data_IF_404530433994
#
_entry.id   IF_404530433994
#
_cell.length_a   1.000
_cell.length_b   1.000
_cell.length_c   1.000
_cell.angle_alpha   90.00
_cell.angle_beta   90.00
_cell.angle_gamma   90.00
#
_symmetry.space_group_name_H-M   'P 1'
#
loop_
_entity.id
_entity.type
_entity.pdbx_description
1 polymer ?
#
# COMPACT_ATOMS: atom_id res chain seq x y z
N UNK A 1 -16.37 -13.37 -15.82
CA UNK A 1 -15.53 -13.64 -15.60
C UNK A 1 -15.39 -15.49 -15.57
N UNK A 2 -14.47 -15.94 -16.71
CA UNK A 2 -14.02 -17.47 -16.28
C UNK A 2 -12.86 -17.83 -16.32
N UNK A 3 -12.39 -19.02 -15.61
CA UNK A 3 -11.06 -19.27 -15.17
C UNK A 3 -9.64 -19.77 -16.14
N UNK A 4 -11.26 -20.74 -17.26
CA UNK A 4 -11.24 -21.15 -18.34
C UNK A 4 -10.93 -20.94 -19.88
N UNK A 5 -10.92 -19.67 -19.61
CA UNK A 5 -10.77 -18.91 -20.94
C UNK A 5 -9.21 -18.87 -21.58
N UNK A 6 -9.17 -18.80 -23.20
CA UNK A 6 -7.52 -18.62 -23.83
C UNK A 6 -6.66 -17.83 -23.87
N UNK A 7 -6.11 -17.79 -23.06
CA UNK A 7 -5.23 -16.82 -22.87
C UNK A 7 -4.27 -16.57 -23.64
N UNK A 8 -4.10 -16.90 -24.96
CA UNK A 8 -3.25 -16.45 -25.95
C UNK A 8 -4.33 -15.78 -27.14
N UNK A 9 -5.93 -16.38 -27.20
CA UNK A 9 -6.88 -15.14 -27.88
C UNK A 9 -6.79 -14.07 -27.38
N UNK A 10 -7.12 -14.10 -25.65
CA UNK A 10 -7.29 -12.78 -24.90
C UNK A 10 -5.83 -12.02 -25.28
N UNK A 11 -4.36 -12.56 -25.59
CA UNK A 11 -3.26 -11.54 -25.50
C UNK A 11 -3.46 -11.11 -27.33
N UNK A 12 -3.98 -11.42 -28.14
CA UNK A 12 -3.96 -11.28 -29.28
C UNK A 12 -5.25 -10.18 -29.51
N UNK A 13 -6.19 -9.90 -28.75
CA UNK A 13 -7.18 -9.17 -28.68
C UNK A 13 -7.14 -8.12 -27.87
N UNK A 14 -5.50 -8.24 -27.21
CA UNK A 14 -5.28 -6.90 -26.28
C UNK A 14 -5.73 -6.95 -24.50
N UNK A 15 -6.49 -8.17 -24.47
CA UNK A 15 -7.16 -8.29 -22.85
C UNK A 15 -5.98 -9.00 -22.51
N UNK A 16 -6.05 -8.74 -20.44
CA UNK A 16 -5.47 -9.39 -20.10
C UNK A 16 -6.57 -10.26 -18.60
N UNK A 17 -6.15 -11.39 -18.36
CA UNK A 17 -6.80 -12.42 -17.50
C UNK A 17 -6.09 -11.84 -16.30
N UNK A 18 -7.13 -11.26 -14.98
CA UNK A 18 -6.47 -11.09 -13.65
C UNK A 18 -7.74 -12.43 -13.34
N UNK A 19 -6.91 -13.43 -12.70
CA UNK A 19 -8.04 -14.45 -12.31
C UNK A 19 -9.53 -14.75 -12.86
N UNK A 20 -10.77 -14.48 -12.69
CA UNK A 20 -11.67 -14.50 -13.63
C UNK A 20 -12.10 -13.06 -14.01
N UNK A 21 -11.07 -12.02 -13.63
CA UNK A 21 -11.60 -10.43 -14.52
C UNK A 21 -10.74 -10.10 -15.71
N UNK A 22 -11.27 -9.75 -16.72
CA UNK A 22 -10.74 -9.08 -18.02
C UNK A 22 -9.94 -7.86 -17.98
N UNK A 23 -8.92 -7.80 -18.39
CA UNK A 23 -8.38 -6.12 -18.79
C UNK A 23 -7.96 -5.83 -19.22
N UNK A 24 -8.71 -4.63 -20.31
CA UNK A 24 -7.89 -4.20 -21.67
C UNK A 24 -6.76 -3.69 -21.10
N UNK A 25 -5.97 -3.54 -22.47
CA UNK A 25 -4.37 -3.17 -22.13
C UNK A 25 -4.75 -1.36 -22.15
N UNK A 26 -5.71 -1.39 -22.81
CA UNK A 26 -5.61 0.76 -22.26
C UNK A 26 -6.54 1.04 -21.18
N UNK A 27 -6.46 0.13 -20.35
CA UNK A 27 -7.27 0.36 -18.51
C UNK A 27 -6.16 0.60 -17.80
N UNK A 28 -5.24 -0.65 -18.24
CA UNK A 28 -4.10 -0.51 -16.96
C UNK A 28 -2.58 -0.27 -17.48
N UNK A 29 -2.24 -0.11 -18.40
CA UNK A 29 -0.96 0.58 -18.87
C UNK A 29 -0.70 1.77 -19.09
N UNK A 30 -1.82 1.97 -20.08
CA UNK A 30 -1.73 3.47 -21.28
C UNK A 30 -2.39 4.56 -20.22
N UNK A 31 -3.66 4.08 -19.17
CA UNK A 31 -4.13 5.12 -18.26
C UNK A 31 -3.38 5.74 -17.36
N UNK A 32 -2.71 4.61 -17.04
CA UNK A 32 -1.03 5.22 -16.19
C UNK A 32 -0.01 6.02 -16.45
N UNK A 33 0.12 5.48 -17.36
CA UNK A 33 1.15 6.82 -17.90
C UNK A 33 0.79 7.45 -18.69
N UNK A 34 -0.06 7.69 -18.93
CA UNK A 34 -1.12 9.13 -19.67
C UNK A 34 -1.67 10.21 -18.32
N UNK A 35 -1.75 9.48 -17.40
CA UNK A 35 -1.85 10.50 -15.86
C UNK A 35 -0.96 10.88 -15.18
N UNK A 36 0.21 9.52 -14.80
CA UNK A 36 1.15 9.77 -13.78
C UNK A 36 2.46 10.13 -14.20
N UNK A 37 2.31 10.35 -15.54
CA UNK A 37 3.92 10.73 -16.22
C UNK A 37 3.67 12.39 -15.83
N UNK A 38 2.80 12.99 -16.33
CA UNK A 38 2.67 14.30 -16.15
C UNK A 38 2.38 14.58 -14.63
N UNK A 39 1.84 14.06 -13.75
CA UNK A 39 1.69 14.74 -12.10
C UNK A 39 3.34 14.36 -12.12
N UNK A 40 4.03 13.57 -12.37
CA UNK A 40 5.28 13.81 -11.69
C UNK A 40 6.43 14.99 -12.21
N UNK A 41 5.76 15.31 -13.58
CA UNK A 41 6.82 16.25 -13.99
C UNK A 41 6.23 17.64 -13.10
N UNK A 42 5.32 17.84 -13.49
CA UNK A 42 4.69 19.18 -12.23
C UNK A 42 5.13 18.54 -10.56
N UNK A 43 5.49 17.69 -10.07
CA UNK A 43 5.84 17.04 -8.97
C UNK A 43 7.00 17.44 -8.92
N UNK A 44 7.92 17.36 -9.92
CA UNK A 44 9.52 17.90 -9.97
C UNK A 44 9.53 18.96 -10.06
N UNK A 45 9.10 19.86 -10.90
CA UNK A 45 8.79 21.49 -11.09
C UNK A 45 8.36 21.97 -9.81
N UNK A 46 6.99 21.46 -9.00
CA UNK A 46 6.96 21.72 -7.21
C UNK A 46 8.28 21.55 -6.43
N UNK A 47 8.48 20.59 -6.49
CA UNK A 47 9.24 20.39 -5.67
C UNK A 47 11.06 21.59 -5.64
N UNK A 48 11.28 21.53 -7.07
CA UNK A 48 12.34 21.53 -7.67
C UNK A 48 12.48 23.60 -7.65
N UNK A 49 11.37 23.67 -7.28
CA UNK A 49 11.00 25.59 -7.14
C UNK A 49 11.33 25.42 -5.75
N UNK A 50 10.66 24.55 -4.63
CA UNK A 50 10.85 24.71 -3.42
C UNK A 50 11.87 24.59 -3.13
N UNK A 51 13.29 23.66 -3.39
CA UNK A 51 14.00 23.44 -3.01
C UNK A 51 15.44 22.58 -3.89
N UNK A 52 15.70 24.22 -4.45
CA UNK A 52 16.74 23.54 -5.86
C UNK A 52 17.73 22.61 -5.65
N UNK A 53 18.76 22.70 -4.82
CA UNK A 53 19.90 22.28 -4.51
C UNK A 53 19.15 20.32 -4.33
N UNK A 54 17.98 20.37 -3.78
CA UNK A 54 17.86 18.94 -3.30
C UNK A 54 16.61 18.64 -3.14
N UNK A 55 15.89 18.72 -4.73
CA UNK A 55 14.52 18.48 -4.65
C UNK A 55 13.56 17.29 -3.80
N UNK A 56 14.48 16.21 -3.76
CA UNK A 56 13.92 14.77 -3.76
C UNK A 56 14.32 14.45 -2.19
N UNK A 57 14.89 15.09 -1.66
CA UNK A 57 14.98 15.00 0.18
C UNK A 57 13.83 14.59 0.75
N UNK A 58 13.80 13.54 1.05
CA UNK A 58 12.63 13.27 2.20
C UNK A 58 11.22 13.35 1.01
N UNK A 59 11.80 12.60 -0.27
CA UNK A 59 10.15 12.41 -0.96
C UNK A 59 9.84 10.53 -1.14
N UNK A 60 9.51 10.29 0.26
CA UNK A 60 9.66 8.50 0.76
C UNK A 60 7.50 8.58 -0.21
N UNK A 61 7.31 7.17 0.14
CA UNK A 61 6.04 6.84 -0.83
C UNK A 61 4.98 7.74 0.26
N UNK A 62 4.99 8.48 1.26
CA UNK A 62 4.36 9.19 2.15
C UNK A 62 3.79 10.61 0.99
N UNK A 63 4.95 11.20 0.79
CA UNK A 63 4.83 12.52 -0.20
C UNK A 63 4.44 12.53 -1.30
N UNK A 64 4.51 11.26 -1.79
CA UNK A 64 4.38 10.80 -3.37
C UNK A 64 2.78 10.58 -3.50
N UNK A 65 2.16 9.67 -2.22
CA UNK A 65 1.01 9.77 -2.51
C UNK A 65 0.17 10.95 -2.19
N UNK A 66 0.79 11.82 -1.09
CA UNK A 66 0.08 13.06 -1.03
C UNK A 66 -0.30 13.51 -2.35
N UNK A 67 1.28 14.06 -2.71
CA UNK A 67 1.23 14.95 -3.91
C UNK A 67 0.58 14.14 -4.95
N UNK A 68 0.64 12.83 -5.18
CA UNK A 68 -1.01 12.10 -6.14
C UNK A 68 -2.04 12.54 -5.91
N UNK A 69 -2.64 12.33 -4.71
CA UNK A 69 -3.51 12.31 -4.19
C UNK A 69 -4.16 14.02 -3.98
N UNK A 70 -3.20 14.73 -3.82
CA UNK A 70 -4.00 16.30 -4.17
C UNK A 70 -4.45 16.70 -6.10
N UNK A 71 -3.52 15.76 -6.47
CA UNK A 71 -4.60 15.74 -8.09
C UNK A 71 -5.70 14.99 -8.49
N UNK A 72 -6.11 14.34 -7.59
CA UNK A 72 -7.26 13.69 -7.74
C UNK A 72 -8.52 13.99 -6.78
N UNK A 73 -9.52 15.02 -7.52
CA UNK A 73 -10.68 15.16 -7.32
C UNK A 73 -11.86 14.03 -7.29
N UNK A 74 -11.73 12.86 -7.24
CA UNK A 74 -12.71 11.56 -7.23
C UNK A 74 -12.28 11.52 -5.76
N UNK A 75 -13.59 11.76 -4.91
CA UNK A 75 -13.72 10.96 -3.70
C UNK A 75 -13.93 9.68 -3.13
N UNK A 76 -14.31 9.05 -4.31
CA UNK A 76 -14.41 7.74 -4.13
C UNK A 76 -12.53 6.65 -4.09
N UNK A 77 -12.03 7.83 -4.68
CA UNK A 77 -10.38 7.36 -4.74
C UNK A 77 -9.62 7.29 -3.21
N UNK A 78 -9.29 6.17 -2.37
CA UNK A 78 -8.56 6.38 -1.09
C UNK A 78 -7.17 6.97 -1.30
N UNK A 79 -6.75 7.95 -2.26
CA UNK A 79 -5.96 8.24 -2.11
C UNK A 79 -6.19 9.93 -2.25
N UNK A 80 -7.28 10.46 -2.73
CA UNK A 80 -8.03 11.81 -2.22
C UNK A 80 -8.30 11.92 -0.86
N UNK A 81 -8.85 10.74 0.08
CA UNK A 81 -9.07 10.80 1.36
C UNK A 81 -7.48 10.92 2.03
N UNK A 82 -6.58 10.13 1.94
CA UNK A 82 -4.91 10.06 2.07
C UNK A 82 -4.55 11.53 1.92
N UNK A 83 -4.39 12.08 1.06
CA UNK A 83 -3.87 13.38 0.58
C UNK A 83 -4.90 14.55 2.06
N UNK A 84 -5.84 14.46 1.46
CA UNK A 84 -6.66 15.34 2.07
C UNK A 84 -6.65 15.58 3.45
N UNK A 85 -6.54 14.16 4.01
CA UNK A 85 -6.51 14.45 5.41
C UNK A 85 -4.55 14.12 6.09
N UNK A 86 -3.85 14.31 5.25
CA UNK A 86 -2.51 13.79 5.46
C UNK A 86 -2.13 12.53 6.21
N UNK A 87 -2.81 11.95 5.57
CA UNK A 87 -2.82 10.37 6.42
C UNK A 87 -1.26 9.71 5.49
N UNK A 88 -0.46 9.50 6.56
CA UNK A 88 0.82 8.23 5.91
C UNK A 88 0.12 7.13 5.76
N UNK A 89 0.98 7.20 4.32
CA UNK A 89 0.61 5.88 3.32
C UNK A 89 2.01 5.44 2.94
N UNK A 90 2.49 4.59 3.64
CA UNK A 90 4.02 3.84 3.57
C UNK A 90 3.74 2.66 2.33
N UNK A 91 4.35 2.65 1.46
CA UNK A 91 4.10 1.52 0.08
C UNK A 91 5.66 0.94 -0.02
N UNK A 92 5.84 -0.10 1.21
CA UNK A 92 7.47 -0.99 1.16
C UNK A 92 8.04 -1.44 0.11
N UNK A 93 6.87 -1.83 -1.06
CA UNK A 93 7.55 -2.94 -2.29
C UNK A 93 6.75 -1.98 -3.29
N UNK A 94 6.83 -0.26 -3.17
CA UNK A 94 6.65 0.81 -4.42
C UNK A 94 7.48 0.07 -5.94
N UNK A 95 8.77 -0.21 -5.94
CA UNK A 95 8.75 -0.95 -6.95
C UNK A 95 8.41 -1.94 -7.81
N UNK A 96 7.81 -2.49 -7.33
CA UNK A 96 7.70 -3.58 -7.61
C UNK A 96 5.76 -3.88 -7.85
N UNK A 97 5.35 -2.45 -9.43
CA UNK A 97 3.96 -2.34 -9.58
C UNK A 97 3.86 -1.54 -10.78
N UNK A 98 2.63 -1.02 -11.22
CA UNK A 98 2.48 -0.17 -12.65
C UNK A 98 3.02 0.93 -11.84
N UNK A 99 2.92 1.56 -10.61
CA UNK A 99 3.11 3.18 -10.02
C UNK A 99 4.86 2.93 -10.17
N UNK A 100 5.47 1.86 -9.68
CA UNK A 100 6.64 1.64 -10.17
C UNK A 100 7.72 2.31 -11.22
N UNK A 101 6.97 1.18 -12.44
CA UNK A 101 7.03 1.53 -13.46
C UNK A 101 7.06 2.77 -14.26
N UNK A 102 6.06 3.77 -13.91
CA UNK A 102 6.11 4.73 -13.91
C UNK A 102 7.04 5.90 -13.31
N UNK A 103 7.60 5.35 -12.22
CA UNK A 103 8.43 6.68 -11.50
C UNK A 103 9.67 5.64 -12.33
N UNK A 104 9.90 4.52 -12.92
CA UNK A 104 10.98 4.51 -13.45
C UNK A 104 11.37 5.09 -14.96
N UNK A 105 10.18 4.95 -15.74
CA UNK A 105 9.89 5.90 -16.78
C UNK A 105 10.24 7.48 -16.78
N UNK A 106 9.38 7.85 -15.45
CA UNK A 106 10.14 9.40 -15.47
C UNK A 106 11.92 9.64 -15.03
N UNK A 107 11.90 8.88 -14.42
CA UNK A 107 13.66 8.45 -14.00
C UNK A 107 14.49 8.84 -15.51
N UNK A 108 13.99 8.27 -16.59
CA UNK A 108 14.79 7.82 -17.75
C UNK A 108 15.18 9.21 -18.06
N UNK A 109 13.79 10.35 -18.09
CA UNK A 109 13.58 11.51 -18.70
C UNK A 109 14.32 12.29 -17.43
N UNK A 110 14.32 12.16 -15.78
CA UNK A 110 15.01 12.83 -15.17
C UNK A 110 16.15 12.58 -14.27
N UNK A 111 17.14 12.28 -14.90
CA UNK A 111 17.94 11.29 -14.15
C UNK A 111 17.86 11.27 -12.05
N UNK A 112 17.96 12.50 -11.76
CA UNK A 112 18.30 12.78 -10.77
C UNK A 112 17.06 12.51 -9.89
N UNK A 113 16.07 12.20 -10.38
CA UNK A 113 14.58 11.44 -9.72
C UNK A 113 14.79 10.47 -8.66
N UNK A 114 14.42 10.65 -7.47
CA UNK A 114 14.41 9.69 -6.55
C UNK A 114 13.62 9.61 -6.08
N UNK A 115 13.16 8.42 -5.18
CA UNK A 115 12.55 8.10 -3.77
C UNK A 115 13.05 7.51 -2.85
N UNK A 116 12.94 8.29 -1.93
CA UNK A 116 14.17 8.52 -0.64
C UNK A 116 12.82 7.24 0.51
N UNK A 117 13.22 6.23 0.24
CA UNK A 117 12.63 5.01 1.38
C UNK A 117 12.75 5.45 2.52
N UNK A 118 14.24 5.90 3.20
CA UNK A 118 14.37 5.76 4.38
C UNK A 118 13.74 7.27 4.70
N UNK A 119 13.19 8.16 3.65
CA UNK A 119 12.19 9.21 4.58
C UNK A 119 11.02 8.26 5.29
N UNK A 120 10.31 7.37 4.74
CA UNK A 120 9.55 7.08 5.18
C UNK A 120 9.54 5.74 6.03
N UNK A 121 10.64 5.58 6.80
CA UNK A 121 11.00 5.14 7.82
C UNK A 121 11.39 5.33 9.08
N UNK A 122 11.55 6.74 8.69
CA UNK A 122 11.97 7.98 9.65
C UNK A 122 10.13 8.07 10.48
N UNK A 123 9.58 8.25 9.78
CA UNK A 123 8.10 8.69 9.88
C UNK A 123 7.25 7.28 10.75
N UNK A 124 7.93 5.84 10.35
CA UNK A 124 7.43 5.45 11.11
C UNK A 124 7.99 4.46 12.43
N UNK A 125 9.54 5.62 12.41
CA UNK A 125 10.36 5.72 13.44
C UNK A 125 9.27 6.73 14.49
N UNK A 126 9.42 7.89 13.99
CA UNK A 126 8.53 8.87 14.49
C UNK A 126 7.01 8.54 15.07
N UNK A 127 6.67 7.66 14.43
CA UNK A 127 5.11 7.03 15.00
C UNK A 127 5.01 5.99 16.25
N UNK A 128 6.14 5.32 15.65
CA UNK A 128 6.40 3.91 16.93
C UNK A 128 6.87 4.14 18.04
N UNK A 129 7.92 5.08 18.46
CA UNK A 129 7.91 5.67 19.41
C UNK A 129 7.32 6.88 20.21
N UNK A 130 6.30 7.76 19.22
CA UNK A 130 5.22 8.62 19.84
C UNK A 130 4.36 8.02 20.31
N UNK A 131 3.84 6.78 19.80
CA UNK A 131 3.04 6.35 20.28
C UNK A 131 2.17 5.73 21.10
N UNK A 132 1.38 6.19 22.27
CA UNK A 132 0.66 5.66 23.27
C UNK A 132 0.42 4.49 23.30
N UNK A 133 -0.87 4.13 22.24
CA UNK A 133 -1.32 2.76 21.61
C UNK A 133 -0.97 2.65 20.60
N UNK A 134 -0.82 1.26 20.34
CA UNK A 134 -0.73 1.04 18.12
C UNK A 134 -1.80 -0.31 18.48
N UNK A 135 -2.78 -0.47 17.08
CA UNK A 135 -3.45 -1.24 17.14
C UNK A 135 -3.08 -1.63 15.28
N UNK A 136 -3.46 -2.66 14.92
CA UNK A 136 -3.64 -3.26 13.55
C UNK A 136 -4.53 -4.17 13.04
N UNK A 137 -5.38 -3.36 12.43
CA UNK A 137 -6.32 -3.92 11.03
C UNK A 137 -5.41 -4.49 9.99
N UNK A 138 -5.00 -5.92 9.51
CA UNK A 138 -4.45 -6.21 8.74
C UNK A 138 -5.55 -7.14 7.62
N UNK A 139 -4.94 -6.36 6.50
CA UNK A 139 -6.09 -6.95 5.17
C UNK A 139 -5.13 -7.80 4.06
N UNK A 140 -5.26 -8.95 4.24
CA UNK A 140 -4.25 -9.82 3.37
C UNK A 140 -2.99 -10.10 4.15
N UNK A 141 -2.26 -10.42 3.36
CA UNK A 141 -1.02 -10.73 4.14
C UNK A 141 0.46 -10.17 3.21
N UNK A 142 1.19 -10.96 3.27
CA UNK A 142 2.48 -10.31 2.69
C UNK A 142 3.36 -9.46 3.32
N UNK A 143 3.91 -8.45 2.24
CA UNK A 143 5.44 -7.13 3.03
C UNK A 143 4.37 -6.21 3.75
N UNK A 144 3.33 -6.13 3.55
CA UNK A 144 2.15 -5.06 4.38
C UNK A 144 2.21 -5.55 5.50
N UNK A 145 1.48 -6.88 5.88
CA UNK A 145 1.40 -7.01 7.12
C UNK A 145 2.93 -7.27 7.87
N UNK A 146 3.79 -8.33 6.95
CA UNK A 146 5.25 -8.21 7.31
C UNK A 146 5.63 -6.80 8.48
N UNK A 147 5.54 -5.58 7.47
CA UNK A 147 6.19 -4.29 7.87
C UNK A 147 5.35 -3.58 8.67
N UNK A 148 4.12 -3.87 9.20
CA UNK A 148 3.16 -3.28 10.44
C UNK A 148 3.84 -3.64 11.34
N UNK A 149 3.68 -5.13 11.35
CA UNK A 149 4.04 -6.17 12.89
C UNK A 149 5.44 -5.97 12.95
N UNK A 150 6.34 -5.66 12.12
CA UNK A 150 7.90 -5.44 12.57
C UNK A 150 8.11 -4.11 12.71
N UNK A 151 7.67 -3.26 12.38
CA UNK A 151 7.56 -2.06 13.29
C UNK A 151 7.53 -1.87 14.64
N UNK A 152 5.94 -2.78 14.89
CA UNK A 152 5.88 -2.56 16.67
C UNK A 152 6.56 -3.42 17.33
N UNK A 153 7.58 -4.13 16.74
CA UNK A 153 8.52 -4.87 17.53
C UNK A 153 9.53 -4.03 18.32
N UNK A 154 9.87 -2.55 17.81
CA UNK A 154 10.37 -1.98 18.40
C UNK A 154 9.93 -0.92 19.72
N UNK A 155 8.47 -1.00 20.08
CA UNK A 155 7.77 -0.28 21.01
C UNK A 155 6.97 -1.35 21.61
N UNK A 156 7.55 -2.80 22.07
CA UNK A 156 7.38 -4.20 22.77
C UNK A 156 5.87 -4.42 22.17
N UNK A 157 5.81 -4.22 21.05
CA UNK A 157 4.68 -4.68 20.01
C UNK A 157 3.42 -4.21 20.32
N UNK A 158 2.27 -4.61 19.57
CA UNK A 158 0.80 -3.88 19.03
C UNK A 158 0.22 -4.18 20.23
N UNK A 159 -0.77 -3.36 20.58
CA UNK A 159 -1.57 -3.56 21.75
C UNK A 159 -2.99 -4.17 21.52
N UNK A 160 -2.85 -4.21 19.94
CA UNK A 160 -4.23 -5.15 19.67
C UNK A 160 -3.88 -5.60 18.12
N UNK A 161 -4.33 -6.93 17.72
CA UNK A 161 -4.62 -6.93 16.24
C UNK A 161 -5.70 -7.86 15.56
N UNK A 162 -5.85 -7.53 14.19
CA UNK A 162 -7.04 -8.46 13.93
C UNK A 162 -6.47 -8.26 12.10
N UNK A 163 -6.28 -9.50 11.86
CA UNK A 163 -6.00 -10.18 10.87
C UNK A 163 -7.56 -10.49 9.67
N UNK A 164 -7.55 -10.36 8.42
CA UNK A 164 -8.06 -10.61 7.46
C UNK A 164 -7.28 -11.58 6.23
N UNK A 165 -7.38 -12.75 6.06
CA UNK A 165 -7.15 -13.21 5.34
C UNK A 165 -7.91 -14.63 4.42
N UNK A 166 -7.83 -14.67 3.30
CA UNK A 166 -8.02 -16.35 2.22
C UNK A 166 -7.07 -17.66 2.44
N UNK A 167 -6.08 -16.67 3.26
CA UNK A 167 -4.71 -17.84 3.12
C UNK A 167 -5.08 -18.83 4.68
N UNK A 168 -5.10 -20.29 4.30
CA UNK A 168 -5.05 -20.92 5.54
C UNK A 168 -3.66 -21.26 6.55
N UNK A 169 -3.48 -21.51 7.55
CA UNK A 169 -2.13 -21.52 8.33
C UNK A 169 -1.30 -22.66 8.17
N UNK A 170 -1.29 -23.36 7.18
CA UNK A 170 -0.71 -24.42 6.77
C UNK A 170 0.04 -24.65 5.51
N UNK A 171 -0.43 -23.48 4.35
CA UNK A 171 0.49 -23.02 3.20
C UNK A 171 1.75 -22.31 3.84
N UNK A 172 2.07 -22.49 4.81
CA UNK A 172 3.19 -21.88 5.54
C UNK A 172 3.62 -20.08 4.95
N UNK A 173 2.61 -19.52 4.56
CA UNK A 173 3.01 -17.90 3.56
C UNK A 173 2.57 -17.56 5.34
N UNK A 174 3.45 -16.08 5.06
CA UNK A 174 3.16 -15.03 6.17
C UNK A 174 1.73 -14.66 6.04
N UNK A 175 1.09 -14.72 4.74
CA UNK A 175 -0.33 -14.72 4.74
C UNK A 175 -1.12 -15.30 5.90
N UNK A 176 -1.07 -16.69 5.77
CA UNK A 176 -1.87 -17.68 6.36
C UNK A 176 -0.81 -17.63 7.85
N UNK A 177 0.09 -17.13 8.28
CA UNK A 177 0.50 -17.18 9.85
C UNK A 177 0.03 -16.76 10.63
N UNK A 178 -0.43 -17.41 11.77
CA UNK A 178 -1.08 -16.71 13.06
C UNK A 178 -0.20 -15.46 13.89
N UNK A 179 -1.35 -15.01 13.91
CA UNK A 179 -0.62 -13.36 14.55
C UNK A 179 -0.30 -14.00 16.00
N UNK A 180 -0.65 -14.87 16.81
CA UNK A 180 0.44 -15.32 17.99
C UNK A 180 1.80 -16.33 17.30
N UNK A 181 1.97 -15.97 16.48
CA UNK A 181 3.63 -16.90 16.28
C UNK A 181 4.26 -15.24 16.41
N UNK A 182 3.79 -13.73 16.43
CA UNK A 182 4.44 -12.38 16.36
C UNK A 182 4.83 -12.21 17.60
N UNK A 183 4.06 -13.00 18.41
CA UNK A 183 4.50 -12.88 20.17
C UNK A 183 5.80 -13.07 20.65
N UNK A 184 6.70 -14.51 19.95
CA UNK A 184 8.04 -14.78 19.95
C UNK A 184 8.91 -13.62 19.49
N UNK A 185 8.18 -13.13 18.39
CA UNK A 185 9.28 -12.02 18.03
C UNK A 185 9.16 -10.78 18.74
N UNK A 186 8.46 -10.67 19.58
CA UNK A 186 8.37 -9.27 20.78
C UNK A 186 7.25 -8.45 19.35
N UNK A 187 6.60 -8.77 18.35
CA UNK A 187 5.61 -8.10 17.34
C UNK A 187 4.22 -7.78 17.72
N UNK A 188 3.80 -8.63 18.82
CA UNK A 188 2.72 -8.31 19.67
C UNK A 188 2.75 -8.44 20.82
N UNK A 189 2.21 -7.73 21.66
CA UNK A 189 2.32 -8.32 22.91
C UNK A 189 1.73 -9.49 23.50
N UNK A 190 2.79 -10.35 24.33
CA UNK A 190 1.37 -11.71 24.84
C UNK A 190 0.02 -11.72 25.33
N UNK A 191 -0.64 -10.61 26.20
CA UNK A 191 -1.78 -10.09 26.39
C UNK A 191 -2.50 -9.87 25.45
N UNK A 192 -2.10 -9.14 24.32
CA UNK A 192 -3.05 -8.21 23.43
C UNK A 192 -4.27 -9.10 22.74
N UNK A 193 -5.16 -8.31 22.70
CA UNK A 193 -6.33 -9.42 22.08
C UNK A 193 -6.07 -9.01 20.81
N UNK A 194 -6.35 -10.28 20.09
CA UNK A 194 -5.99 -10.90 18.81
C UNK A 194 -6.44 -11.81 18.22
N UNK A 195 -7.11 -11.61 16.53
CA UNK A 195 -7.94 -12.44 16.13
C UNK A 195 -7.33 -12.92 14.72
N UNK A 196 -7.51 -13.65 13.77
CA UNK A 196 -7.35 -13.93 12.57
C UNK A 196 -8.75 -14.42 12.03
N UNK A 197 -9.63 -13.95 10.75
CA UNK A 197 -10.50 -14.09 10.25
C UNK A 197 -10.32 -14.61 9.06
N UNK A 198 -10.94 -16.00 8.83
CA UNK A 198 -10.24 -16.72 7.71
C UNK A 198 -12.23 -16.22 6.44
N UNK A 199 -11.39 -15.12 5.25
CA UNK A 199 -12.59 -15.03 4.50
C UNK A 199 -11.99 -13.66 3.33
N UNK A 200 -12.62 -13.48 2.84
CA UNK A 200 -12.36 -12.75 1.63
C UNK A 200 -12.83 -11.64 2.49
N UNK A 201 -11.86 -10.51 1.95
CA UNK A 201 -11.87 -8.85 1.94
C UNK A 201 -13.22 -8.20 1.73
N UNK A 202 -13.25 -8.32 0.57
CA UNK A 202 -14.19 -7.89 -0.12
C UNK A 202 -15.61 -7.97 0.52
N UNK A 203 -15.82 -8.98 1.21
CA UNK A 203 -17.27 -9.47 2.14
C UNK A 203 -16.92 -8.83 3.16
N UNK A 204 -16.02 -9.22 3.74
CA UNK A 204 -15.83 -8.71 5.32
C UNK A 204 -15.60 -7.46 5.69
N UNK A 205 -14.87 -6.58 4.96
CA UNK A 205 -14.81 -5.22 5.33
C UNK A 205 -15.81 -4.11 5.19
N UNK A 206 -17.12 -4.79 4.37
CA UNK A 206 -18.29 -3.75 4.31
C UNK A 206 -18.76 -4.22 5.81
N UNK A 207 -18.93 -5.43 5.45
CA UNK A 207 -19.63 -5.56 7.03
C UNK A 207 -18.71 -5.12 8.33
N UNK A 208 -17.45 -5.26 8.30
CA UNK A 208 -16.92 -4.18 9.54
C UNK A 208 -17.42 -3.26 9.55
N UNK A 209 -17.27 -2.39 7.91
CA UNK A 209 -17.48 -0.98 7.91
C UNK A 209 -19.17 -0.65 8.47
N UNK A 210 -20.33 -1.23 8.36
CA UNK A 210 -21.19 -1.33 8.52
C UNK A 210 -22.06 -1.23 10.05
N UNK A 211 -21.00 -1.70 10.95
CA UNK A 211 -20.84 -1.66 12.15
C UNK A 211 -20.43 -0.69 12.98
N UNK A 212 -18.94 -0.53 12.38
CA UNK A 212 -18.12 0.73 12.89
C UNK A 212 -18.95 2.19 12.68
N UNK A 213 -19.79 2.37 11.32
CA UNK A 213 -20.31 3.57 10.89
C UNK A 213 -21.76 4.06 10.99
N UNK A 214 -22.57 2.73 12.00
CA UNK A 214 -24.20 2.96 12.53
C UNK A 214 -24.37 3.90 13.52
N UNK A 215 -23.65 4.97 13.44
CA UNK A 215 -23.90 6.38 14.14
C UNK A 215 -24.36 7.39 13.67
#
# INVERSE_FOLDING_TARGET
GDFSLDDIALGEEGLNRLGNVIVPNECYGDILEKRVLPWLDDIEKERTEQNPENPWLGFGSVELCWAMGDRIEDDTSLLYWVAKHRIPMIIPGLSDGSIGAQLFMHRQKSPNFMVDFLADEQILSDLTWTAEESHALMVGGGISKHHVIWWNQYRDGLDSAVGITTAPEHDGSLSGARLKEAISWGKIRPEAPQVVVEGDASVLLPLLGADLFKN
#
